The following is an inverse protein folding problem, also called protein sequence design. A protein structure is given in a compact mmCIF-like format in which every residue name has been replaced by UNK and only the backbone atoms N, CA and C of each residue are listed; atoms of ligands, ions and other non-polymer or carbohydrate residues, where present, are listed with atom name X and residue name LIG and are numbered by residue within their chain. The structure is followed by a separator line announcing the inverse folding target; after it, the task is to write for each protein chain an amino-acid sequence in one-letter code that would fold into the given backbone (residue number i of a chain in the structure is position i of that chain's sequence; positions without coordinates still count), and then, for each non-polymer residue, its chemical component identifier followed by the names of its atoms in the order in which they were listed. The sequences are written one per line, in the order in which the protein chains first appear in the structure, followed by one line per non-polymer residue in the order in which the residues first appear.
data_IF_611334161163
#
_entry.id   IF_611334161163
#
_cell.length_a   1.000
_cell.length_b   1.000
_cell.length_c   1.000
_cell.angle_alpha   90.00
_cell.angle_beta   90.00
_cell.angle_gamma   90.00
#
_symmetry.space_group_name_H-M   'P 1'
#
loop_
_entity.id
_entity.type
_entity.pdbx_description
1 polymer ?
#
# COMPACT_ATOMS: atom_id res chain seq x y z
N UNK A 1 -9.94 -23.01 12.96
CA UNK A 1 -9.05 -23.13 11.97
C UNK A 1 -9.01 -21.81 11.11
N UNK A 2 -8.49 -20.85 11.73
CA UNK A 2 -8.49 -19.53 10.60
C UNK A 2 -8.16 -19.39 9.11
N UNK A 3 -9.50 -18.85 8.20
CA UNK A 3 -8.80 -19.19 7.25
C UNK A 3 -7.77 -17.66 6.43
N UNK A 4 -6.98 -17.73 6.22
CA UNK A 4 -5.73 -17.05 5.91
C UNK A 4 -6.86 -15.77 4.87
N UNK A 5 -6.45 -14.67 5.27
CA UNK A 5 -6.80 -13.62 4.53
C UNK A 5 -6.32 -13.35 3.44
N UNK A 6 -4.61 -13.73 3.34
CA UNK A 6 -3.86 -13.99 2.15
C UNK A 6 -4.43 -14.68 0.92
N UNK A 7 -4.77 -14.11 -0.39
CA UNK A 7 -4.05 -14.65 -1.65
C UNK A 7 -2.68 -15.46 -1.47
N UNK A 8 -3.01 -16.33 -2.61
CA UNK A 8 -2.10 -17.31 -2.97
C UNK A 8 -0.73 -16.35 -3.29
N UNK A 9 -1.19 -15.33 -3.93
CA UNK A 9 -0.26 -13.82 -4.11
C UNK A 9 0.72 -13.23 -3.15
N UNK A 10 0.81 -13.35 -1.82
CA UNK A 10 0.63 -13.29 -0.70
C UNK A 10 0.45 -11.83 -0.36
N UNK A 11 -0.94 -11.26 -0.97
CA UNK A 11 -1.30 -10.08 -0.42
C UNK A 11 -3.20 -10.07 -0.32
N UNK A 12 -3.65 -9.46 0.75
CA UNK A 12 -4.92 -9.36 0.82
C UNK A 12 -5.67 -8.19 -0.24
N UNK A 13 -7.16 -8.74 -0.96
CA UNK A 13 -7.53 -8.28 -1.38
C UNK A 13 -7.74 -6.79 -1.24
N UNK A 14 -8.41 -6.30 -0.30
CA UNK A 14 -8.00 -5.35 0.90
C UNK A 14 -6.74 -4.35 0.36
N UNK A 15 -5.59 -4.88 0.51
CA UNK A 15 -4.54 -4.11 0.57
C UNK A 15 -4.22 -3.36 -0.81
N UNK A 16 -4.69 -4.54 -2.11
CA UNK A 16 -4.37 -4.44 -3.89
C UNK A 16 -5.62 -3.44 -3.96
N UNK A 17 -6.57 -3.02 -3.20
CA UNK A 17 -8.05 -1.93 -3.36
C UNK A 17 -7.24 -0.70 -3.42
N UNK A 18 -6.11 -0.46 -1.76
CA UNK A 18 -5.67 0.37 -1.23
C UNK A 18 -4.57 0.68 -2.24
N UNK A 19 -3.88 -0.23 -2.52
CA UNK A 19 -2.66 0.55 -3.09
C UNK A 19 -2.95 0.94 -4.52
N UNK A 20 -3.50 0.68 -5.28
CA UNK A 20 -4.54 1.32 -7.01
C UNK A 20 -4.66 2.83 -6.89
N UNK A 21 -5.88 2.65 -5.30
CA UNK A 21 -6.25 4.04 -4.84
C UNK A 21 -5.14 5.34 -4.81
N UNK A 22 -3.98 4.85 -3.70
CA UNK A 22 -3.26 5.60 -3.58
C UNK A 22 -1.55 5.43 -4.98
N UNK A 23 -1.23 4.92 -5.72
CA UNK A 23 -0.99 5.60 -7.11
C UNK A 23 -1.78 6.32 -8.05
N UNK A 24 -3.00 5.89 -7.92
CA UNK A 24 -3.70 7.08 -9.08
C UNK A 24 -3.88 8.24 -8.11
N UNK A 25 -4.19 8.55 -6.88
CA UNK A 25 -3.91 9.78 -5.93
C UNK A 25 -2.31 10.60 -6.26
N UNK A 26 -1.45 9.88 -6.54
CA UNK A 26 -0.46 10.09 -6.66
C UNK A 26 0.10 10.45 -8.07
N UNK A 27 -0.98 10.04 -9.32
CA UNK A 27 -0.96 10.25 -10.68
C UNK A 27 0.64 9.29 -11.02
N UNK A 28 0.63 8.24 -9.97
CA UNK A 28 1.82 7.39 -10.97
C UNK A 28 3.15 8.12 -10.51
N UNK A 29 3.43 9.05 -9.57
CA UNK A 29 4.87 9.83 -9.15
C UNK A 29 4.97 9.20 -7.83
N UNK A 30 6.18 9.17 -8.08
CA UNK A 30 7.19 8.79 -6.61
C UNK A 30 6.94 10.00 -5.54
N UNK A 31 6.41 10.01 -4.15
CA UNK A 31 6.66 11.18 -3.16
C UNK A 31 8.13 11.62 -2.85
N UNK A 32 8.91 10.15 -2.81
CA UNK A 32 10.26 10.21 -2.46
C UNK A 32 11.07 11.28 -3.54
N UNK A 33 10.92 11.03 -4.69
CA UNK A 33 11.95 11.06 -5.60
C UNK A 33 11.50 11.98 -7.08
N UNK A 34 9.96 11.85 -7.11
CA UNK A 34 9.51 12.47 -8.02
C UNK A 34 9.52 11.78 -9.44
N UNK A 35 10.25 10.37 -9.67
CA UNK A 35 10.08 9.26 -10.73
C UNK A 35 8.96 8.74 -10.89
N UNK A 36 8.63 7.94 -11.66
CA UNK A 36 7.25 6.87 -11.81
C UNK A 36 6.98 5.93 -10.94
N UNK A 37 6.33 5.91 -10.07
CA UNK A 37 5.16 4.89 -8.72
C UNK A 37 5.14 3.86 -9.46
N UNK A 38 5.67 2.44 -9.07
CA UNK A 38 5.02 1.41 -9.26
C UNK A 38 4.31 0.72 -7.85
N UNK A 39 5.05 1.26 -6.60
CA UNK A 39 5.02 0.51 -5.04
C UNK A 39 4.04 2.02 -4.41
N UNK A 40 3.50 1.00 -3.27
CA UNK A 40 3.32 2.22 -2.27
C UNK A 40 3.78 1.50 -0.98
N UNK A 41 4.58 2.97 -0.11
CA UNK A 41 4.85 2.32 1.24
C UNK A 41 4.19 2.86 1.99
N UNK A 42 4.20 2.58 3.47
CA UNK A 42 4.11 3.01 4.82
C UNK A 42 4.78 4.02 5.10
N UNK A 43 4.59 5.57 5.31
CA UNK A 43 5.60 6.18 6.31
C UNK A 43 5.99 5.48 7.54
N UNK A 44 4.91 5.05 8.24
CA UNK A 44 5.10 4.35 9.08
C UNK A 44 5.07 2.61 9.49
N UNK A 45 5.60 1.69 9.19
CA UNK A 45 5.78 0.66 8.75
C UNK A 45 4.69 -0.39 9.81
N UNK A 46 4.32 -0.93 9.11
CA UNK A 46 3.28 -1.75 9.28
C UNK A 46 4.06 -2.79 10.85
N UNK A 47 4.96 -3.09 10.73
CA UNK A 47 5.73 -3.97 11.81
C UNK A 47 5.88 -2.89 13.33
N UNK A 48 5.99 -1.46 13.05
CA UNK A 48 5.81 -0.37 13.94
C UNK A 48 4.34 -0.14 14.00
N UNK A 49 3.14 -0.66 13.82
CA UNK A 49 2.10 0.30 13.91
C UNK A 49 1.78 0.59 13.00
N UNK A 50 1.73 0.79 12.04
CA UNK A 50 1.44 1.74 10.61
C UNK A 50 0.15 1.67 10.15
N UNK A 51 -0.53 2.02 10.12
CA UNK A 51 -1.86 1.33 9.33
C UNK A 51 -2.12 2.34 7.87
N UNK A 52 -2.89 1.05 7.36
CA UNK A 52 -3.37 1.40 5.87
C UNK A 52 -4.17 2.55 5.32
N UNK A 53 -3.83 3.95 5.93
CA UNK A 53 -5.04 4.81 5.93
C UNK A 53 -3.98 5.56 4.91
N UNK A 54 -4.57 6.49 4.03
CA UNK A 54 -3.85 6.93 3.13
C UNK A 54 -2.86 8.35 3.63
N UNK A 55 -2.81 9.01 4.66
CA UNK A 55 -2.01 9.52 5.13
C UNK A 55 -0.70 9.11 5.54
N UNK A 56 -0.73 7.92 5.70
CA UNK A 56 0.41 6.77 6.36
C UNK A 56 0.93 6.07 4.62
N UNK A 57 0.65 6.21 3.85
CA UNK A 57 0.68 6.06 2.68
C UNK A 57 1.34 6.77 1.34
N UNK A 58 2.68 6.28 0.65
CA UNK A 58 2.90 7.65 -0.38
C UNK A 58 3.58 6.38 -1.76
#
# INVERSE_FOLDING_TARGET
MARSALRSTGSTDRWRKIRVKILQRDQYVCQYCGQDATTVDHIIPRSKGGNDLPDNLI
#
